data_IF_806782579744
#
_entry.id   IF_806782579744
#
_cell.length_a   1.000
_cell.length_b   1.000
_cell.length_c   1.000
_cell.angle_alpha   90.00
_cell.angle_beta   90.00
_cell.angle_gamma   90.00
#
_symmetry.space_group_name_H-M   'P 1'
#
loop_
_entity.id
_entity.type
_entity.pdbx_description
1 polymer ?
#
# COMPACT_ATOMS: atom_id res chain seq x y z
N UNK A 1 -14.82 71.49 -7.73
CA UNK A 1 -13.91 71.80 -8.71
C UNK A 1 -12.79 71.73 -9.05
N UNK A 2 -12.19 71.70 -10.24
CA UNK A 2 -11.88 71.31 -11.29
C UNK A 2 -11.19 70.12 -11.42
N UNK A 3 -11.73 69.06 -12.65
CA UNK A 3 -11.84 68.41 -13.50
C UNK A 3 -10.57 68.51 -14.45
N UNK A 4 -9.94 67.96 -15.12
CA UNK A 4 -8.80 67.90 -16.55
C UNK A 4 -9.03 66.53 -17.02
N UNK A 5 -9.78 65.44 -17.50
CA UNK A 5 -9.57 65.04 -19.21
C UNK A 5 -8.24 64.19 -19.38
N UNK A 6 -8.49 63.24 -19.77
CA UNK A 6 -8.03 62.36 -20.66
C UNK A 6 -7.22 62.66 -21.48
N UNK A 7 -6.30 61.29 -21.75
CA UNK A 7 -5.85 61.31 -23.05
C UNK A 7 -5.22 59.70 -23.41
N UNK A 8 -5.95 59.21 -24.29
CA UNK A 8 -6.13 57.44 -24.87
C UNK A 8 -4.59 57.81 -25.85
N UNK A 9 -3.74 56.98 -25.80
CA UNK A 9 -3.11 56.63 -26.81
C UNK A 9 -3.32 55.07 -26.94
N UNK A 10 -3.72 54.36 -28.21
CA UNK A 10 -3.72 53.09 -28.70
C UNK A 10 -2.43 53.29 -28.94
N UNK A 11 -1.72 51.93 -28.73
CA UNK A 11 -0.60 51.25 -29.28
C UNK A 11 -0.77 49.30 -29.57
N UNK A 12 -1.44 48.66 -30.46
CA UNK A 12 -0.95 47.62 -30.62
C UNK A 12 0.66 47.58 -31.20
N UNK A 13 0.86 46.37 -30.63
CA UNK A 13 1.75 45.42 -31.00
C UNK A 13 1.85 44.19 -29.99
N UNK A 14 2.34 43.48 -31.02
CA UNK A 14 2.47 42.17 -30.78
C UNK A 14 2.62 41.09 -29.28
N UNK A 15 1.64 40.46 -30.15
CA UNK A 15 1.72 39.30 -28.77
C UNK A 15 3.22 38.31 -29.06
N UNK A 16 3.36 38.17 -27.88
CA UNK A 16 4.74 37.18 -27.33
C UNK A 16 4.73 36.22 -26.74
N UNK A 17 3.81 35.60 -26.81
CA UNK A 17 3.42 34.02 -25.88
C UNK A 17 4.62 33.46 -25.13
N UNK A 18 5.52 34.03 -24.20
CA UNK A 18 6.38 33.53 -23.53
C UNK A 18 5.84 32.32 -22.42
N UNK A 19 5.61 31.28 -22.95
CA UNK A 19 5.52 30.55 -22.55
C UNK A 19 6.37 30.15 -21.70
N UNK A 20 6.85 30.22 -20.37
CA UNK A 20 7.94 29.52 -19.63
C UNK A 20 7.93 28.15 -19.01
N UNK A 21 8.02 27.73 -19.89
CA UNK A 21 8.30 26.20 -19.72
C UNK A 21 9.49 26.05 -18.66
N UNK A 22 8.99 25.43 -17.61
CA UNK A 22 9.93 25.27 -16.41
C UNK A 22 10.77 23.95 -16.68
N UNK A 23 11.69 24.23 -17.73
CA UNK A 23 12.63 22.95 -17.52
C UNK A 23 13.13 22.59 -16.35
N UNK A 24 12.28 21.73 -15.60
CA UNK A 24 13.14 20.81 -14.83
C UNK A 24 13.92 20.03 -15.83
N UNK A 25 15.70 20.48 -15.22
CA UNK A 25 16.70 20.03 -15.66
C UNK A 25 16.61 18.85 -14.60
N UNK A 26 15.71 17.65 -15.15
CA UNK A 26 15.81 16.21 -14.59
C UNK A 26 17.44 16.24 -15.07
N UNK A 27 18.52 15.78 -14.37
CA UNK A 27 19.52 15.26 -14.49
C UNK A 27 19.72 13.86 -14.49
N UNK A 28 19.37 13.55 -16.28
CA UNK A 28 18.96 11.86 -16.24
C UNK A 28 20.38 10.60 -15.73
N UNK A 29 20.10 9.92 -14.98
CA UNK A 29 20.76 9.05 -14.15
C UNK A 29 20.94 7.77 -15.40
N UNK A 30 22.35 7.84 -16.28
CA UNK A 30 22.48 6.98 -17.73
C UNK A 30 22.68 6.15 -16.56
N UNK A 31 23.38 5.91 -15.55
CA UNK A 31 23.94 4.49 -15.04
C UNK A 31 22.60 3.49 -14.71
N UNK A 32 21.14 4.39 -14.25
CA UNK A 32 20.21 3.68 -13.86
C UNK A 32 19.14 3.28 -15.32
N UNK A 33 19.63 4.18 -16.38
CA UNK A 33 18.71 4.27 -17.79
C UNK A 33 19.43 2.60 -18.40
N UNK A 34 20.41 2.30 -18.21
CA UNK A 34 21.17 1.25 -18.32
C UNK A 34 21.09 0.17 -17.42
N UNK A 35 20.87 0.64 -16.29
CA UNK A 35 20.62 -0.56 -15.43
C UNK A 35 21.90 -1.77 -14.75
N UNK A 36 22.91 -0.51 -14.79
CA UNK A 36 24.21 -0.75 -14.17
C UNK A 36 25.04 0.06 -13.36
N UNK A 37 25.82 -0.41 -12.28
CA UNK A 37 26.63 0.44 -11.30
C UNK A 37 27.13 1.42 -11.69
N UNK A 38 27.18 2.30 -10.95
CA UNK A 38 28.64 3.58 -11.34
C UNK A 38 29.96 3.38 -11.98
N UNK A 39 30.11 1.90 -11.05
CA UNK A 39 31.53 1.15 -11.34
C UNK A 39 31.82 0.40 -12.37
N UNK A 40 30.67 0.49 -12.95
CA UNK A 40 30.68 -0.52 -14.10
C UNK A 40 31.69 -0.63 -15.18
N UNK A 41 32.22 -1.52 -15.68
CA UNK A 41 33.35 -2.04 -16.62
C UNK A 41 32.80 -1.41 -18.15
N UNK A 42 33.48 -0.95 -18.78
CA UNK A 42 33.19 -0.23 -20.55
C UNK A 42 32.46 -1.63 -21.04
N UNK A 43 33.11 -3.29 -20.71
CA UNK A 43 32.19 -4.27 -21.40
C UNK A 43 30.73 -4.84 -20.62
N UNK A 44 30.99 -4.50 -19.20
CA UNK A 44 29.34 -4.01 -18.57
C UNK A 44 28.45 -3.44 -19.04
N UNK A 45 29.04 -1.62 -19.47
CA UNK A 45 28.08 -1.05 -19.86
C UNK A 45 27.40 -1.24 -21.47
N UNK A 46 28.59 -2.08 -22.47
CA UNK A 46 28.14 -2.54 -23.40
C UNK A 46 27.18 -3.86 -23.57
N UNK A 47 27.00 -5.09 -22.55
CA UNK A 47 26.46 -6.05 -22.02
C UNK A 47 24.97 -5.48 -22.47
N UNK A 48 24.60 -4.68 -21.39
CA UNK A 48 23.60 -4.07 -20.36
C UNK A 48 23.01 -2.75 -21.62
N UNK A 49 23.56 -2.57 -22.46
CA UNK A 49 22.91 -1.57 -24.01
C UNK A 49 21.98 -2.63 -24.75
N UNK A 50 23.09 -3.75 -25.49
CA UNK A 50 22.53 -4.82 -26.28
C UNK A 50 21.52 -5.38 -25.34
N UNK A 51 21.57 -5.48 -24.61
CA UNK A 51 19.89 -6.25 -23.65
C UNK A 51 18.62 -5.11 -23.83
N UNK A 52 19.21 -4.02 -23.49
CA UNK A 52 17.77 -2.72 -22.96
C UNK A 52 17.93 -2.53 -24.84
N UNK A 53 19.05 -2.25 -25.72
CA UNK A 53 18.06 -2.34 -27.02
C UNK A 53 17.55 -3.48 -27.63
N UNK A 54 17.32 -4.77 -27.36
CA UNK A 54 17.08 -5.85 -27.47
C UNK A 54 15.73 -5.51 -27.06
N UNK A 55 15.26 -5.46 -26.32
CA UNK A 55 14.18 -5.20 -24.98
C UNK A 55 13.06 -4.22 -26.02
N UNK A 56 14.00 -2.96 -26.44
CA UNK A 56 13.01 -2.19 -26.83
C UNK A 56 12.64 -1.88 -28.45
N UNK A 57 13.70 -2.63 -28.91
CA UNK A 57 13.38 -3.14 -30.49
C UNK A 57 12.00 -2.87 -30.75
N UNK A 58 11.47 -2.41 -32.40
CA UNK A 58 10.32 -2.62 -32.59
C UNK A 58 10.10 -3.81 -33.60
N UNK A 59 10.84 -4.31 -33.56
CA UNK A 59 10.73 -5.44 -34.92
C UNK A 59 10.54 -7.03 -33.87
N UNK A 60 10.68 -6.63 -32.39
CA UNK A 60 10.21 -7.59 -31.62
C UNK A 60 8.46 -7.67 -31.27
N UNK A 61 7.61 -9.10 -31.66
CA UNK A 61 6.57 -9.15 -31.61
C UNK A 61 6.02 -9.48 -30.16
N UNK A 62 6.38 -8.02 -29.11
CA UNK A 62 5.54 -8.44 -27.86
C UNK A 62 4.30 -7.58 -28.08
N UNK A 63 3.26 -8.30 -27.56
CA UNK A 63 1.94 -7.70 -27.63
C UNK A 63 1.42 -6.83 -28.31
N UNK A 64 0.32 -7.32 -29.27
CA UNK A 64 -0.28 -6.17 -29.87
C UNK A 64 -1.55 -5.62 -29.80
N UNK A 65 -1.13 -4.95 -28.35
CA UNK A 65 -2.44 -4.71 -27.65
C UNK A 65 -2.83 -2.68 -27.21
N UNK A 66 -1.07 -2.44 -27.49
CA UNK A 66 -1.14 -0.67 -27.24
C UNK A 66 -0.86 0.18 -28.54
N UNK A 67 -1.10 1.10 -29.08
CA UNK A 67 -0.83 1.56 -30.16
C UNK A 67 -0.21 2.75 -29.74
N UNK A 68 -0.78 3.17 -28.28
CA UNK A 68 0.20 4.43 -27.60
C UNK A 68 1.69 4.04 -27.42
N UNK A 69 1.93 2.54 -27.52
CA UNK A 69 3.81 2.13 -27.21
C UNK A 69 4.92 2.44 -27.70
N UNK A 70 4.61 3.23 -29.30
CA UNK A 70 5.99 2.86 -29.97
C UNK A 70 6.48 4.32 -29.64
N UNK A 71 5.31 5.04 -29.72
CA UNK A 71 6.18 6.70 -29.53
C UNK A 71 7.19 6.63 -27.67
N UNK A 72 6.52 5.41 -27.20
CA UNK A 72 7.15 5.59 -25.68
C UNK A 72 8.52 4.50 -25.86
N UNK A 73 8.48 3.42 -26.63
CA UNK A 73 9.64 3.00 -26.83
C UNK A 73 10.69 3.67 -27.45
N UNK A 74 10.23 4.43 -28.64
CA UNK A 74 11.66 5.10 -29.61
C UNK A 74 12.28 6.22 -28.62
N UNK A 75 11.24 6.80 -27.59
CA UNK A 75 11.55 7.69 -26.59
C UNK A 75 12.78 7.14 -25.20
N UNK A 76 12.23 5.90 -25.15
CA UNK A 76 13.00 4.91 -24.42
C UNK A 76 14.36 4.42 -25.15
N UNK A 77 14.38 4.44 -25.97
CA UNK A 77 15.84 3.68 -27.04
C UNK A 77 16.29 4.62 -27.14
N UNK A 78 16.25 6.21 -27.46
CA UNK A 78 16.68 7.36 -27.62
C UNK A 78 17.34 7.43 -26.41
N UNK A 79 16.70 7.72 -25.52
CA UNK A 79 17.37 8.11 -24.08
C UNK A 79 18.73 6.60 -23.72
N UNK A 80 18.21 5.28 -23.54
CA UNK A 80 19.41 4.33 -23.65
C UNK A 80 20.51 4.58 -24.72
N UNK A 81 20.70 4.82 -26.11
CA UNK A 81 21.41 5.58 -26.86
C UNK A 81 22.29 6.31 -26.37
N UNK A 82 21.50 7.73 -26.08
CA UNK A 82 22.66 8.45 -25.21
C UNK A 82 23.35 8.41 -24.09
N UNK A 83 22.65 7.03 -23.51
CA UNK A 83 23.00 6.86 -21.97
C UNK A 83 24.56 5.93 -22.33
N UNK A 84 24.14 5.02 -23.15
CA UNK A 84 25.18 4.58 -23.80
C UNK A 84 26.62 5.32 -24.26
N UNK A 85 26.48 5.97 -25.30
CA UNK A 85 27.15 7.15 -25.75
C UNK A 85 28.41 8.19 -24.97
N UNK A 86 27.70 8.31 -24.02
CA UNK A 86 28.23 8.89 -23.36
C UNK A 86 28.82 8.37 -21.91
N UNK A 87 28.43 7.12 -21.50
CA UNK A 87 29.12 6.32 -20.53
C UNK A 87 30.21 5.06 -21.23
N UNK A 88 30.58 4.87 -23.04
CA UNK A 88 31.39 4.62 -23.16
C UNK A 88 32.58 5.43 -23.68
N UNK A 89 32.47 6.79 -24.01
CA UNK A 89 33.49 7.03 -24.17
C UNK A 89 34.19 7.92 -23.44
N UNK A 90 35.38 7.40 -22.32
CA UNK A 90 36.23 7.88 -21.58
C UNK A 90 35.91 9.71 -21.58
N UNK A 91 35.90 10.16 -21.96
CA UNK A 91 36.19 11.94 -21.67
C UNK A 91 34.66 12.33 -21.50
N UNK A 92 33.99 12.08 -21.95
CA UNK A 92 31.95 12.43 -22.23
C UNK A 92 31.55 11.64 -20.42
N UNK A 93 32.43 9.83 -20.14
CA UNK A 93 31.76 9.65 -19.09
C UNK A 93 32.64 10.70 -17.89
N UNK A 94 33.95 11.06 -18.11
CA UNK A 94 34.38 11.72 -16.94
C UNK A 94 33.72 12.57 -16.79
N UNK A 95 33.58 13.53 -17.57
CA UNK A 95 32.73 14.59 -17.56
C UNK A 95 31.20 14.18 -17.11
N UNK A 96 30.05 13.40 -17.32
CA UNK A 96 29.52 13.12 -16.90
C UNK A 96 29.47 12.47 -15.37
N UNK A 97 30.29 11.81 -14.71
CA UNK A 97 30.72 11.34 -13.49
C UNK A 97 30.84 12.53 -12.73
N UNK A 98 31.51 13.32 -13.10
CA UNK A 98 31.64 14.62 -12.33
C UNK A 98 30.43 15.05 -11.48
N UNK A 99 29.67 15.25 -12.49
CA UNK A 99 28.55 16.06 -12.09
C UNK A 99 27.21 15.09 -11.51
N UNK A 100 27.04 13.66 -11.91
CA UNK A 100 26.67 12.59 -11.26
C UNK A 100 27.29 12.55 -10.05
N UNK A 101 28.16 12.20 -9.79
CA UNK A 101 29.09 12.45 -8.32
C UNK A 101 28.19 13.63 -7.42
N UNK A 102 28.26 14.95 -7.74
CA UNK A 102 28.13 16.11 -7.29
C UNK A 102 26.73 16.06 -7.28
N UNK A 103 25.90 15.51 -7.87
CA UNK A 103 24.39 15.37 -7.72
C UNK A 103 23.82 13.91 -7.14
N UNK A 104 24.22 13.02 -7.14
CA UNK A 104 24.39 12.17 -6.09
C UNK A 104 24.99 12.13 -5.17
N UNK A 105 26.21 12.78 -4.72
CA UNK A 105 26.40 12.90 -3.29
C UNK A 105 25.38 14.17 -2.60
N UNK A 106 25.17 15.30 -3.62
CA UNK A 106 24.14 16.19 -2.70
C UNK A 106 22.72 15.22 -2.85
N UNK A 107 22.20 14.27 -3.09
CA UNK A 107 20.89 13.40 -2.20
C UNK A 107 21.55 12.73 -1.62
N UNK A 108 22.50 12.04 -1.46
CA UNK A 108 23.03 11.40 -0.48
C UNK A 108 23.20 11.90 1.08
N UNK A 109 23.42 13.40 0.91
CA UNK A 109 23.74 14.14 2.63
C UNK A 109 22.40 13.88 2.61
N UNK A 110 21.24 13.74 2.85
CA UNK A 110 19.87 14.22 2.90
C UNK A 110 18.80 12.50 2.76
N UNK A 111 19.91 11.77 4.34
CA UNK A 111 19.18 10.37 4.29
C UNK A 111 17.34 11.24 5.61
N UNK A 112 16.50 10.58 4.40
CA UNK A 112 15.39 11.21 5.17
C UNK A 112 14.39 9.89 6.30
N UNK A 113 15.33 8.63 6.05
CA UNK A 113 14.85 7.36 7.10
C UNK A 113 15.46 8.35 8.21
N UNK A 114 16.70 8.61 8.60
CA UNK A 114 17.65 8.90 9.17
C UNK A 114 16.69 10.23 10.10
N UNK A 115 16.50 11.17 8.72
CA UNK A 115 16.08 12.30 9.54
C UNK A 115 14.38 12.45 10.28
N UNK A 116 14.02 11.06 9.67
CA UNK A 116 13.00 11.11 10.24
C UNK A 116 12.92 10.35 11.85
N UNK A 117 13.70 9.37 11.63
CA UNK A 117 13.95 8.86 13.06
C UNK A 117 14.46 10.14 13.66
N UNK A 118 15.30 11.02 13.89
CA UNK A 118 15.83 11.77 14.32
C UNK A 118 14.73 12.74 15.24
N UNK A 119 13.58 13.27 14.44
CA UNK A 119 12.47 13.76 14.76
C UNK A 119 11.62 13.37 15.83
N UNK A 120 11.51 12.24 16.36
CA UNK A 120 11.06 11.16 17.53
C UNK A 120 9.21 11.62 17.75
N UNK A 121 9.06 12.43 17.11
CA UNK A 121 7.21 12.83 17.28
C UNK A 121 6.45 11.62 17.04
N UNK A 122 5.43 11.25 17.20
CA UNK A 122 4.78 10.23 16.90
C UNK A 122 4.07 10.32 15.34
N UNK A 123 3.96 11.68 14.25
CA UNK A 123 4.18 12.43 13.11
C UNK A 123 4.92 11.15 12.27
N UNK A 124 6.34 11.96 12.95
CA UNK A 124 7.50 11.28 12.09
C UNK A 124 7.99 9.61 12.24
N UNK A 125 7.37 8.70 13.46
CA UNK A 125 7.11 7.48 13.55
C UNK A 125 6.35 7.13 12.28
N UNK A 126 5.23 7.59 12.17
CA UNK A 126 3.74 6.86 11.13
C UNK A 126 4.37 7.11 9.73
N UNK A 127 4.85 8.40 9.62
CA UNK A 127 5.95 8.49 7.57
C UNK A 127 7.02 7.66 8.04
N UNK A 128 7.34 7.09 8.85
CA UNK A 128 8.63 6.39 8.77
C UNK A 128 8.10 4.53 9.13
N UNK A 129 7.15 4.11 9.26
CA UNK A 129 6.62 2.65 9.05
C UNK A 129 6.05 3.36 7.58
N UNK A 130 5.32 4.33 7.14
CA UNK A 130 4.93 4.16 5.36
C UNK A 130 6.00 4.26 4.87
N UNK A 131 7.45 5.08 5.09
CA UNK A 131 8.39 5.10 4.67
C UNK A 131 9.25 3.18 4.26
N UNK A 132 9.33 2.69 5.67
CA UNK A 132 9.63 1.66 5.73
C UNK A 132 9.11 0.58 5.08
N UNK A 133 7.63 0.42 4.81
CA UNK A 133 6.82 -0.40 4.08
C UNK A 133 6.85 -0.22 3.20
N UNK A 134 7.29 0.57 2.25
CA UNK A 134 7.67 0.71 0.54
C UNK A 134 8.71 0.60 0.26
N UNK A 135 9.97 0.37 1.18
CA UNK A 135 11.44 0.28 0.68
C UNK A 135 12.05 -0.95 1.42
N UNK A 136 11.19 -2.24 1.32
CA UNK A 136 12.25 -3.29 1.69
C UNK A 136 12.25 -3.08 3.09
N UNK A 137 11.56 -2.96 4.12
CA UNK A 137 12.14 -2.39 5.13
C UNK A 137 10.42 -3.07 6.36
N UNK A 138 9.84 -4.27 5.86
CA UNK A 138 8.49 -4.36 6.21
C UNK A 138 8.87 -4.64 7.88
N UNK A 139 9.55 -5.34 8.46
CA UNK A 139 9.81 -5.48 9.53
C UNK A 139 10.12 -4.46 10.51
N UNK A 140 10.69 -3.29 10.22
CA UNK A 140 11.17 -1.85 11.32
C UNK A 140 9.48 -1.51 11.54
N UNK A 141 8.88 -1.25 9.84
CA UNK A 141 7.93 -0.68 9.98
C UNK A 141 6.48 -1.03 10.87
N UNK A 142 7.08 -2.66 10.70
CA UNK A 142 5.56 -3.44 11.75
C UNK A 142 6.66 -3.32 13.35
N UNK A 143 7.86 -3.25 13.54
CA UNK A 143 8.32 -3.22 14.74
C UNK A 143 8.13 -1.79 15.59
N UNK A 144 7.33 -0.35 14.88
CA UNK A 144 7.58 1.01 14.98
C UNK A 144 6.01 1.04 15.09
N UNK A 145 5.16 -0.03 14.35
CA UNK A 145 4.03 0.29 14.52
C UNK A 145 3.52 -0.56 16.14
N UNK A 146 3.88 -1.79 16.15
CA UNK A 146 3.63 -2.34 17.45
C UNK A 146 4.14 -1.31 18.47
N UNK A 147 5.37 -0.84 18.68
CA UNK A 147 5.83 0.09 19.72
C UNK A 147 4.70 1.30 20.53
N UNK A 148 4.35 2.07 18.99
CA UNK A 148 3.35 3.33 18.94
C UNK A 148 1.70 2.92 19.49
N UNK A 149 1.50 1.57 18.99
CA UNK A 149 0.40 0.69 20.02
C UNK A 149 0.45 0.70 21.45
N UNK A 150 1.81 -0.20 21.79
CA UNK A 150 1.70 -0.26 23.41
C UNK A 150 2.09 0.48 24.21
N UNK A 151 2.56 1.96 23.30
CA UNK A 151 2.27 3.40 23.81
C UNK A 151 1.39 3.83 24.40
N UNK A 152 0.83 4.24 23.33
CA UNK A 152 -0.79 4.71 22.99
C UNK A 152 -1.91 3.49 23.03
N UNK A 153 -2.92 3.33 23.79
CA UNK A 153 -3.76 2.03 23.26
C UNK A 153 -4.51 3.21 22.03
N UNK A 154 -5.07 4.34 22.12
CA UNK A 154 -5.70 5.21 21.57
C UNK A 154 -5.29 5.54 20.11
N UNK A 155 -4.26 4.19 19.70
CA UNK A 155 -3.32 5.52 18.37
C UNK A 155 -4.20 4.81 17.37
N UNK A 156 -4.52 5.91 16.06
CA UNK A 156 -4.96 5.00 15.00
C UNK A 156 -3.86 6.00 13.77
N UNK A 157 -3.43 5.06 12.90
CA UNK A 157 -2.71 5.95 11.85
C UNK A 157 -3.84 6.92 10.92
N UNK A 158 -5.28 6.35 11.24
CA UNK A 158 -6.08 7.55 10.44
C UNK A 158 -5.93 9.18 10.85
N UNK A 159 -5.59 8.90 11.81
CA UNK A 159 -5.47 10.41 12.55
C UNK A 159 -4.18 11.01 11.83
N UNK A 160 -3.13 10.37 11.07
CA UNK A 160 -1.81 10.80 10.67
C UNK A 160 -1.70 11.38 9.04
N UNK A 161 -2.82 10.27 8.62
CA UNK A 161 -3.10 10.45 6.85
C UNK A 161 -4.34 11.07 5.95
N UNK A 162 -4.35 11.28 5.39
CA UNK A 162 -5.54 11.38 4.67
C UNK A 162 -6.15 9.89 4.17
N UNK A 163 -7.25 10.45 3.82
CA UNK A 163 -8.05 9.28 4.09
C UNK A 163 -7.55 7.82 2.38
N UNK A 164 -7.21 7.90 1.77
CA UNK A 164 -6.47 7.60 0.70
C UNK A 164 -5.11 6.76 0.92
N UNK A 165 -4.06 7.77 1.80
CA UNK A 165 -2.76 7.04 2.21
C UNK A 165 -3.08 6.28 3.33
N UNK A 166 -4.05 6.01 3.97
CA UNK A 166 -4.53 5.73 5.06
C UNK A 166 -4.83 4.27 4.51
N UNK A 167 -6.02 4.25 3.81
CA UNK A 167 -6.61 2.79 3.22
C UNK A 167 -5.33 2.25 2.10
N UNK A 168 -4.39 2.52 1.58
CA UNK A 168 -3.33 1.72 1.18
C UNK A 168 -2.13 1.20 1.93
N UNK A 169 -2.07 2.44 2.86
CA UNK A 169 -1.03 2.17 3.72
C UNK A 169 -1.33 1.63 4.56
N UNK A 170 -2.38 1.40 5.29
CA UNK A 170 -2.99 0.15 5.83
C UNK A 170 -3.31 -1.05 5.26
N UNK A 171 -3.76 -0.91 4.60
CA UNK A 171 -4.16 -2.46 3.45
C UNK A 171 -2.41 -3.33 3.54
N UNK A 172 -1.76 -2.62 2.95
CA UNK A 172 -0.08 -3.19 2.90
C UNK A 172 0.29 -3.54 4.76
N UNK A 173 -0.10 -2.66 5.58
CA UNK A 173 0.76 -2.82 6.87
C UNK A 173 -0.01 -3.99 7.29
N UNK A 174 -1.69 -4.25 7.22
CA UNK A 174 -2.03 -5.19 7.88
C UNK A 174 -1.93 -6.47 6.91
N UNK A 175 -1.52 -6.71 5.78
CA UNK A 175 -1.15 -7.73 5.24
C UNK A 175 0.53 -8.27 5.65
N UNK A 176 1.57 -7.48 6.25
CA UNK A 176 2.69 -7.79 6.75
C UNK A 176 2.61 -8.11 8.12
N UNK A 177 1.45 -7.45 8.86
CA UNK A 177 1.08 -8.16 10.21
C UNK A 177 0.24 -9.43 10.08
N UNK A 178 -0.42 -9.98 9.08
CA UNK A 178 -0.77 -10.86 8.84
C UNK A 178 0.35 -12.15 8.86
N UNK A 179 1.05 -12.02 8.15
CA UNK A 179 1.87 -12.85 7.24
C UNK A 179 3.36 -13.39 8.87
N UNK A 180 3.25 -12.02 9.84
CA UNK A 180 4.51 -12.30 10.77
C UNK A 180 3.40 -12.53 12.11
N UNK A 181 2.11 -12.92 11.90
CA UNK A 181 1.26 -13.59 13.06
C UNK A 181 0.93 -12.92 14.21
N UNK A 182 1.17 -11.37 13.97
CA UNK A 182 0.44 -10.33 14.40
C UNK A 182 -1.25 -10.07 14.39
N UNK A 183 -2.23 -10.95 14.42
CA UNK A 183 -3.43 -11.39 13.96
C UNK A 183 -4.12 -10.35 14.52
N UNK A 184 -3.97 -9.75 15.81
CA UNK A 184 -5.33 -8.91 15.97
C UNK A 184 -5.00 -7.74 15.54
N UNK A 185 -3.74 -7.41 15.35
CA UNK A 185 -3.26 -5.78 15.27
C UNK A 185 -4.04 -5.56 13.64
N UNK A 186 -3.31 -6.96 12.88
CA UNK A 186 -4.41 -7.11 11.72
C UNK A 186 -5.86 -7.14 11.51
N UNK A 187 -6.67 -7.56 12.62
CA UNK A 187 -7.66 -7.49 12.12
C UNK A 187 -8.32 -6.04 12.75
N UNK A 188 -7.82 -4.96 13.94
CA UNK A 188 -7.74 -3.51 14.14
C UNK A 188 -8.00 -2.97 13.08
N UNK A 189 -7.06 -3.17 11.90
CA UNK A 189 -6.88 -2.02 11.21
C UNK A 189 -7.73 -2.48 9.89
N UNK A 190 -7.86 -4.08 9.42
CA UNK A 190 -8.29 -4.21 8.38
C UNK A 190 -10.23 -3.77 8.95
N UNK A 191 -10.58 -4.03 9.96
CA UNK A 191 -11.77 -3.33 10.80
C UNK A 191 -11.94 -1.81 10.28
N UNK A 192 -11.20 -1.20 10.63
CA UNK A 192 -11.14 0.39 10.60
C UNK A 192 -10.85 0.20 9.05
N UNK A 193 -10.74 0.10 8.13
CA UNK A 193 -10.15 -0.42 6.46
C UNK A 193 -12.01 -0.24 6.00
N UNK A 194 -12.63 -1.48 6.23
CA UNK A 194 -13.67 -2.07 5.86
C UNK A 194 -14.89 -0.59 6.12
N UNK A 195 -14.32 -0.25 7.22
CA UNK A 195 -15.81 0.54 7.99
C UNK A 195 -15.61 2.05 7.14
N UNK A 196 -14.25 2.49 6.57
CA UNK A 196 -13.93 3.52 6.08
C UNK A 196 -14.67 3.41 4.33
N UNK A 197 -14.66 1.81 4.15
CA UNK A 197 -15.08 1.57 2.69
C UNK A 197 -16.43 1.52 2.25
N UNK A 198 -17.29 1.53 3.67
CA UNK A 198 -18.24 1.56 3.51
C UNK A 198 -18.99 3.21 3.98
N UNK A 199 -18.52 3.73 4.36
CA UNK A 199 -18.60 5.49 4.47
C UNK A 199 -18.67 5.44 2.67
N UNK A 200 -17.62 5.43 2.26
CA UNK A 200 -17.52 5.70 0.57
C UNK A 200 -16.60 5.11 0.39
N UNK A 201 -16.73 4.70 -0.98
CA UNK A 201 -16.27 3.66 -1.38
C UNK A 201 -14.90 4.52 -1.99
N UNK A 202 -13.76 3.06 -1.94
CA UNK A 202 -12.39 3.76 -2.54
C UNK A 202 -11.53 2.60 -3.54
N UNK A 203 -11.61 1.79 -2.73
CA UNK A 203 -10.67 0.07 -3.63
C UNK A 203 -11.57 -0.22 -4.94
N UNK A 204 -13.40 0.06 -4.65
CA UNK A 204 -13.73 -0.52 -5.82
C UNK A 204 -13.74 -2.14 -6.07
N UNK A 205 -13.06 -2.71 -7.27
CA UNK A 205 -12.75 -3.72 -7.84
C UNK A 205 -11.93 -4.26 -6.61
N UNK A 206 -11.48 -3.74 -6.27
CA UNK A 206 -9.91 -3.84 -5.04
C UNK A 206 -10.46 -4.81 -3.91
N UNK A 207 -11.60 -4.17 -3.73
CA UNK A 207 -12.45 -4.54 -2.19
C UNK A 207 -12.78 -5.53 -1.89
N UNK A 208 -13.16 -6.49 -2.46
CA UNK A 208 -13.33 -8.17 -2.42
C UNK A 208 -11.82 -8.64 -1.84
N UNK A 209 -10.75 -8.61 -2.16
CA UNK A 209 -9.75 -8.43 -1.76
C UNK A 209 -9.56 -8.51 -0.46
N UNK A 210 -9.89 -7.41 0.30
CA UNK A 210 -9.70 -6.62 1.52
C UNK A 210 -10.63 -7.74 2.50
N UNK A 211 -11.50 -7.84 1.83
CA UNK A 211 -13.00 -8.72 2.34
C UNK A 211 -12.61 -10.60 2.57
N UNK A 212 -11.40 -10.56 1.34
CA UNK A 212 -10.60 -12.21 1.58
C UNK A 212 -9.81 -12.30 2.63
N UNK A 213 -9.24 -11.33 2.91
CA UNK A 213 -7.74 -11.36 3.84
C UNK A 213 -8.75 -11.41 5.15
N UNK A 214 -9.78 -10.45 5.32
CA UNK A 214 -10.42 -10.62 6.65
C UNK A 214 -11.13 -11.48 7.04
N UNK A 215 -11.69 -12.03 6.21
CA UNK A 215 -11.77 -13.66 6.24
C UNK A 215 -11.29 -14.97 6.79
N UNK A 216 -10.41 -14.57 6.03
CA UNK A 216 -9.08 -15.51 5.97
C UNK A 216 -8.59 -15.58 7.40
N UNK A 217 -8.34 -13.89 7.76
CA UNK A 217 -7.76 -13.73 9.11
C UNK A 217 -9.07 -14.41 10.08
N UNK A 218 -10.30 -13.66 10.26
CA UNK A 218 -11.02 -14.91 11.59
C UNK A 218 -11.28 -16.62 11.00
N UNK A 219 -11.15 -16.64 9.88
CA UNK A 219 -11.30 -18.34 10.19
C UNK A 219 -10.16 -19.24 10.36
N UNK A 220 -9.48 -18.59 10.09
CA UNK A 220 -7.99 -19.51 10.17
C UNK A 220 -7.36 -19.49 11.28
N UNK A 221 -6.86 -18.27 11.81
CA UNK A 221 -5.89 -17.25 13.01
C UNK A 221 -6.69 -17.01 13.46
N UNK A 222 -7.08 -16.01 13.67
CA UNK A 222 -7.76 -15.70 15.09
C UNK A 222 -8.48 -16.36 15.92
N UNK A 223 -9.33 -17.24 15.35
CA UNK A 223 -10.67 -18.26 16.04
C UNK A 223 -9.20 -19.58 16.77
N UNK A 224 -8.13 -19.26 16.82
CA UNK A 224 -7.39 -20.47 17.37
C UNK A 224 -6.05 -19.77 18.29
N UNK A 225 -5.66 -18.59 17.76
CA UNK A 225 -4.61 -17.75 18.44
C UNK A 225 -4.70 -16.90 19.42
N UNK A 226 -6.60 -16.30 19.31
CA UNK A 226 -6.48 -15.37 20.44
C UNK A 226 -7.70 -15.90 22.07
N UNK A 227 -7.64 -15.36 22.40
CA UNK A 227 -8.59 -15.24 24.06
C UNK A 227 -10.18 -15.35 23.80
N UNK A 228 -10.68 -16.44 23.66
CA UNK A 228 -11.93 -16.12 23.77
C UNK A 228 -13.00 -15.12 23.64
N UNK A 229 -12.63 -13.84 24.31
CA UNK A 229 -12.99 -12.80 24.33
C UNK A 229 -13.28 -11.93 23.00
N UNK A 230 -11.51 -11.88 22.96
CA UNK A 230 -10.81 -11.17 21.62
C UNK A 230 -11.49 -11.97 20.27
N UNK A 231 -11.67 -12.81 20.70
CA UNK A 231 -12.26 -13.97 19.32
C UNK A 231 -14.07 -13.49 19.43
N UNK A 232 -14.50 -12.97 20.35
CA UNK A 232 -16.25 -12.87 20.31
C UNK A 232 -16.15 -11.42 19.45
N UNK A 233 -15.76 -10.55 19.93
CA UNK A 233 -15.40 -8.91 20.22
C UNK A 233 -14.99 -8.77 18.77
N UNK A 234 -13.85 -9.63 17.89
CA UNK A 234 -13.47 -9.79 16.36
C UNK A 234 -14.60 -10.34 15.37
N UNK A 235 -15.41 -11.37 15.93
CA UNK A 235 -16.45 -12.06 15.32
C UNK A 235 -17.54 -11.12 15.38
N UNK A 236 -18.26 -10.54 16.08
CA UNK A 236 -19.27 -9.31 16.30
C UNK A 236 -18.94 -8.45 15.45
N UNK A 237 -17.37 -7.99 15.38
CA UNK A 237 -17.38 -6.93 14.05
C UNK A 237 -17.32 -7.67 12.95
N UNK A 238 -17.31 -8.42 12.61
CA UNK A 238 -16.60 -8.99 11.47
C UNK A 238 -18.57 -9.27 10.31
N UNK A 239 -19.51 -9.20 11.79
CA UNK A 239 -20.58 -9.17 10.86
C UNK A 239 -21.41 -8.52 10.27
N UNK A 240 -20.46 -7.00 10.78
CA UNK A 240 -21.07 -5.98 9.81
C UNK A 240 -19.90 -5.74 8.51
N UNK A 241 -18.91 -6.78 8.12
CA UNK A 241 -18.52 -6.85 7.19
C UNK A 241 -18.59 -6.44 6.00
N UNK A 242 -20.23 -6.88 5.54
CA UNK A 242 -20.72 -7.37 4.37
C UNK A 242 -20.34 -8.40 3.53
N UNK A 243 -19.67 -9.36 4.75
CA UNK A 243 -19.48 -10.65 4.66
C UNK A 243 -20.70 -11.65 3.66
N UNK A 244 -20.17 -12.53 3.43
CA UNK A 244 -21.23 -13.87 2.45
C UNK A 244 -22.24 -14.28 3.40
N UNK A 245 -23.94 -14.43 3.14
CA UNK A 245 -24.62 -15.32 4.45
C UNK A 245 -23.58 -17.07 5.05
N UNK A 246 -23.10 -17.16 4.34
CA UNK A 246 -22.72 -18.56 4.62
C UNK A 246 -21.45 -18.25 5.12
N UNK A 247 -20.69 -17.35 5.26
CA UNK A 247 -19.30 -16.57 5.84
C UNK A 247 -19.73 -16.09 7.25
N UNK A 248 -20.98 -15.70 7.38
CA UNK A 248 -21.80 -14.77 8.41
C UNK A 248 -22.12 -16.47 9.48
N UNK A 249 -22.73 -17.22 8.65
CA UNK A 249 -23.54 -18.17 10.04
C UNK A 249 -22.39 -18.72 10.44
N UNK A 250 -20.59 -19.49 9.80
CA UNK A 250 -19.84 -19.65 10.26
C UNK A 250 -19.00 -19.06 11.38
N UNK A 251 -19.17 -17.49 11.35
CA UNK A 251 -18.95 -16.80 12.21
C UNK A 251 -19.72 -17.19 13.55
N UNK A 252 -21.17 -17.45 13.31
CA UNK A 252 -21.93 -17.15 14.41
C UNK A 252 -22.02 -18.71 14.78
N UNK A 253 -21.58 -19.92 14.11
CA UNK A 253 -21.62 -20.98 14.99
C UNK A 253 -20.28 -20.85 15.74
N UNK A 254 -19.24 -20.67 15.45
CA UNK A 254 -18.28 -20.12 16.21
C UNK A 254 -18.49 -19.31 17.62
N UNK A 255 -19.30 -18.24 17.60
CA UNK A 255 -19.92 -17.70 18.90
C UNK A 255 -20.21 -18.26 19.61
N UNK A 256 -21.24 -19.23 18.99
CA UNK A 256 -22.19 -20.16 19.96
C UNK A 256 -21.34 -21.13 20.78
N UNK A 257 -20.28 -21.85 20.19
CA UNK A 257 -19.31 -22.90 20.33
C UNK A 257 -18.32 -22.03 21.99
N UNK A 258 -18.17 -20.60 21.72
CA UNK A 258 -17.16 -20.19 22.32
C UNK A 258 -18.16 -19.41 23.93
N UNK A 259 -19.31 -19.12 23.52
CA UNK A 259 -20.36 -18.81 24.34
C UNK A 259 -20.75 -20.56 25.36
N UNK A 260 -21.42 -21.44 24.65
CA UNK A 260 -21.63 -22.74 25.14
C UNK A 260 -20.22 -23.33 26.19
N UNK A 261 -19.17 -23.14 25.89
CA UNK A 261 -18.14 -23.25 26.41
C UNK A 261 -17.23 -22.64 27.72
N UNK A 262 -17.86 -20.75 27.59
CA UNK A 262 -18.17 -19.85 28.22
C UNK A 262 -19.42 -20.02 29.63
N UNK A 263 -20.36 -21.19 29.61
CA UNK A 263 -21.55 -21.70 30.22
C UNK A 263 -22.49 -20.46 29.91
N UNK A 264 -22.48 -19.53 28.97
CA UNK A 264 -23.56 -19.01 28.38
C UNK A 264 -24.85 -19.72 27.42
N UNK A 265 -25.39 -20.66 27.73
CA UNK A 265 -26.26 -21.43 26.91
C UNK A 265 -27.57 -20.35 26.27
N UNK A 266 -27.59 -19.86 27.15
CA UNK A 266 -28.86 -18.62 25.71
C UNK A 266 -28.42 -17.65 24.77
N UNK A 267 -27.11 -17.37 25.57
CA UNK A 267 -26.38 -16.94 23.86
C UNK A 267 -26.07 -17.38 22.95
N UNK A 268 -25.16 -19.08 23.51
CA UNK A 268 -25.15 -19.87 22.47
C UNK A 268 -26.00 -20.81 21.68
N UNK A 269 -27.16 -20.67 22.36
CA UNK A 269 -28.40 -20.79 21.55
C UNK A 269 -28.78 -19.52 20.43
N UNK A 270 -28.66 -18.53 20.55
CA UNK A 270 -28.92 -17.45 19.75
C UNK A 270 -28.42 -17.30 18.94
N UNK A 271 -27.01 -17.40 18.84
CA UNK A 271 -26.04 -17.21 17.92
C UNK A 271 -26.32 -18.81 16.77
N UNK A 272 -26.12 -19.80 17.21
CA UNK A 272 -26.80 -21.13 16.83
C UNK A 272 -27.61 -21.13 16.04
N UNK A 273 -29.20 -20.87 16.39
CA UNK A 273 -30.81 -20.72 15.71
C UNK A 273 -29.72 -18.96 14.52
N UNK A 274 -29.19 -18.21 15.27
CA UNK A 274 -28.80 -17.30 13.75
C UNK A 274 -28.14 -17.98 12.87
N UNK A 275 -27.21 -18.36 13.25
CA UNK A 275 -26.42 -19.41 12.24
C UNK A 275 -26.86 -19.90 11.15
N UNK A 276 -27.84 -20.99 11.59
CA UNK A 276 -28.76 -21.62 10.59
C UNK A 276 -30.07 -20.89 9.69
N UNK A 277 -30.80 -19.88 10.37
CA UNK A 277 -31.32 -18.99 9.84
C UNK A 277 -30.74 -18.11 8.49
N UNK A 278 -29.36 -17.97 8.69
CA UNK A 278 -28.12 -17.66 7.59
C UNK A 278 -28.09 -18.57 6.71
N UNK A 279 -27.41 -19.22 7.45
CA UNK A 279 -27.53 -20.74 6.36
C UNK A 279 -28.09 -22.33 6.59
N UNK A 280 -29.26 -22.45 6.29
CA UNK A 280 -29.43 -23.73 6.81
C UNK A 280 -29.06 -25.15 6.40
N UNK A 281 -28.09 -25.01 5.42
CA UNK A 281 -27.25 -26.34 5.11
C UNK A 281 -25.56 -26.01 6.02
N UNK A 282 -25.74 -25.59 7.27
CA UNK A 282 -23.97 -25.58 7.87
C UNK A 282 -24.35 -26.55 9.04
N UNK A 283 -23.37 -26.95 8.66
CA UNK A 283 -23.01 -28.58 9.12
C UNK A 283 -22.05 -28.47 10.82
N UNK A 284 -23.03 -29.36 11.37
CA UNK A 284 -22.76 -29.53 12.53
C UNK A 284 -23.00 -28.59 14.07
N UNK A 285 -23.96 -27.84 13.30
CA UNK A 285 -24.73 -26.86 14.65
C UNK A 285 -25.44 -28.02 15.46
N UNK A 286 -26.49 -28.86 14.48
CA UNK A 286 -27.35 -29.97 15.59
C UNK A 286 -26.24 -30.69 16.39
N UNK A 287 -25.40 -31.32 15.92
CA UNK A 287 -24.24 -32.00 17.13
C UNK A 287 -23.66 -30.83 18.10
N UNK A 288 -23.59 -30.04 17.69
CA UNK A 288 -22.70 -29.29 18.91
C UNK A 288 -24.17 -28.26 19.90
N UNK A 289 -25.22 -28.55 19.23
CA UNK A 289 -26.71 -27.90 20.63
C UNK A 289 -26.92 -29.00 21.53
N UNK A 290 -26.62 -30.46 20.94
CA UNK A 290 -27.08 -31.57 21.66
C UNK A 290 -25.94 -32.18 22.37
N UNK A 291 -24.71 -31.56 21.98
CA UNK A 291 -23.34 -31.93 23.15
C UNK A 291 -23.49 -31.00 24.53
N UNK A 292 -23.45 -29.90 23.98
CA UNK A 292 -23.52 -28.53 25.48
C UNK A 292 -25.10 -29.14 26.50
N UNK A 293 -26.34 -29.58 25.46
CA UNK A 293 -27.40 -29.54 26.25
C UNK A 293 -27.11 -30.72 27.22
N UNK A 294 -26.49 -31.72 26.53
CA UNK A 294 -26.40 -32.97 27.69
C UNK A 294 -25.16 -32.58 28.53
N UNK A 295 -24.32 -31.61 28.43
CA UNK A 295 -23.56 -31.37 29.54
C UNK A 295 -24.31 -30.17 31.07
N UNK A 296 -25.70 -29.57 30.33
CA UNK A 296 -26.07 -28.68 31.05
C UNK A 296 -27.22 -29.26 32.43
N UNK A 297 -26.98 -31.11 32.22
CA UNK A 297 -27.84 -31.12 33.47
C UNK A 297 -26.45 -32.24 34.17
#
# INVERSE_FOLDING_TARGET
MPAVREQTLDNRTGGRNQNGGQSNNLFEDYYKILNVSSSASTAEIKRAFRKKAKELHPDIPYNTQKKDSRTGNEQALMQVIRAYETLLDAKRRAAFDFFYNKTVQKKKTFDYRLWLKEQGTTESKVMLIFFNLFHNAEDEAISEFLQLRAKTPAFSLRRYFNRGDFMDCGFVLAEELFFRDHYYEAFLLLEQIIREEQKQTYFRHFFPEVLILARKLIREKIIYALADDLVLDCCEAALDFGLSKADKAEILKKMAEIYYRMGDFSTGNSCADASLQMNPRIRGITKLKKYYREQSY
#
